data_IF_810727457293
#
_entry.id   IF_810727457293
#
_cell.length_a   1.000
_cell.length_b   1.000
_cell.length_c   1.000
_cell.angle_alpha   90.00
_cell.angle_beta   90.00
_cell.angle_gamma   90.00
#
_symmetry.space_group_name_H-M   'P 1'
#
loop_
_entity.id
_entity.type
_entity.pdbx_description
1 polymer ?
#
# COMPACT_ATOMS: atom_id res chain seq x y z
N UNK A 1 -9.14 34.24 0.51
CA UNK A 1 -8.43 33.83 -0.02
C UNK A 1 -8.28 32.51 0.66
N UNK A 2 -8.42 31.27 1.04
CA UNK A 2 -7.84 29.62 1.83
C UNK A 2 -6.19 29.80 1.73
N UNK A 3 -5.45 29.94 2.44
CA UNK A 3 -3.86 29.73 2.36
C UNK A 3 -3.92 28.17 1.29
N UNK A 4 -3.62 28.30 0.74
CA UNK A 4 -2.90 27.35 -0.51
C UNK A 4 -1.95 26.26 1.07
N UNK A 5 -2.50 25.06 1.18
CA UNK A 5 -1.73 24.04 1.58
C UNK A 5 -0.57 23.76 1.27
N UNK A 6 0.71 23.81 1.56
CA UNK A 6 1.94 23.65 1.18
C UNK A 6 1.82 21.91 0.83
N UNK A 7 2.45 21.92 0.40
CA UNK A 7 2.95 19.99 -0.17
C UNK A 7 3.93 19.95 0.99
N UNK A 8 3.31 18.74 2.15
CA UNK A 8 3.98 18.40 3.23
C UNK A 8 5.09 17.71 3.06
N UNK A 9 5.39 17.40 1.38
CA UNK A 9 6.41 16.31 0.44
C UNK A 9 6.34 15.37 0.72
N UNK A 10 4.44 14.68 0.72
CA UNK A 10 3.65 13.41 0.57
C UNK A 10 3.59 13.10 -0.81
N UNK A 11 3.42 14.22 -1.80
CA UNK A 11 3.69 13.63 -3.59
C UNK A 11 5.16 13.36 -4.16
N UNK A 12 6.20 13.76 -3.96
CA UNK A 12 7.57 13.46 -3.92
C UNK A 12 7.68 11.78 -3.98
N UNK A 13 7.22 11.67 -2.57
CA UNK A 13 7.39 10.16 -1.74
C UNK A 13 6.66 9.48 -2.57
N UNK A 14 5.58 9.41 -2.77
CA UNK A 14 4.47 8.64 -3.69
C UNK A 14 5.33 8.90 -4.80
N UNK A 15 5.78 9.49 -5.91
CA UNK A 15 6.18 9.30 -7.10
C UNK A 15 7.74 8.58 -6.77
N UNK A 16 8.09 8.81 -6.03
CA UNK A 16 9.59 7.76 -5.71
C UNK A 16 8.91 6.09 -5.41
N UNK A 17 7.73 6.32 -4.58
CA UNK A 17 7.43 4.63 -4.47
C UNK A 17 6.89 4.17 -5.81
N UNK A 18 6.27 4.82 -6.76
CA UNK A 18 5.86 4.17 -8.09
C UNK A 18 7.06 4.30 -8.90
N UNK A 19 7.61 4.76 -8.68
CA UNK A 19 9.23 4.71 -9.82
C UNK A 19 9.64 3.30 -9.25
N UNK A 20 9.98 3.24 -7.81
CA UNK A 20 10.15 2.10 -7.58
C UNK A 20 9.64 0.94 -8.12
N UNK A 21 8.74 0.45 -7.95
CA UNK A 21 7.60 -0.22 -8.33
C UNK A 21 7.85 -0.44 -9.83
N UNK A 22 8.08 0.53 -10.60
CA UNK A 22 8.16 0.14 -11.90
C UNK A 22 9.65 -0.54 -12.16
N UNK A 23 10.53 0.15 -11.66
CA UNK A 23 12.24 -0.18 -11.81
C UNK A 23 12.42 -2.10 -11.02
N UNK A 24 11.52 -1.85 -10.50
CA UNK A 24 11.20 -3.47 -9.61
C UNK A 24 10.26 -4.45 -9.86
N UNK A 25 9.27 -4.04 -11.16
CA UNK A 25 8.43 -4.87 -11.90
C UNK A 25 7.69 -5.51 -10.31
N UNK A 26 6.96 -4.29 -9.87
CA UNK A 26 6.19 -4.47 -8.47
C UNK A 26 4.25 -4.18 -9.05
N UNK A 27 4.05 -3.76 -9.95
CA UNK A 27 2.76 -3.82 -10.66
C UNK A 27 2.19 -4.96 -10.69
N UNK A 28 0.97 -5.08 -10.37
CA UNK A 28 0.03 -6.63 -11.03
C UNK A 28 0.03 -6.03 -12.16
N UNK A 29 -0.32 -7.26 -13.04
CA UNK A 29 -1.19 -7.13 -14.55
C UNK A 29 -2.03 -8.40 -14.88
N UNK A 30 -2.83 -8.11 -15.94
CA UNK A 30 -3.51 -9.18 -16.05
C UNK A 30 -3.45 -10.76 -15.87
N UNK A 31 -2.31 -10.86 -16.32
CA UNK A 31 -1.89 -12.13 -16.05
C UNK A 31 -1.34 -12.85 -14.39
N UNK A 32 -1.05 -11.63 -13.64
CA UNK A 32 -0.54 -12.22 -12.36
C UNK A 32 -0.76 -10.54 -11.33
N UNK A 33 -1.44 -11.11 -10.43
CA UNK A 33 -1.77 -10.27 -9.57
C UNK A 33 -0.82 -10.40 -8.04
N UNK A 34 -0.20 -9.32 -7.95
CA UNK A 34 0.98 -9.60 -6.29
C UNK A 34 0.21 -9.18 -5.14
N UNK A 35 0.09 -10.10 -4.49
CA UNK A 35 -0.96 -9.90 -3.33
C UNK A 35 -0.31 -11.34 -1.99
N UNK A 36 -0.97 -10.59 -0.52
CA UNK A 36 -0.58 -11.46 0.23
C UNK A 36 0.91 -11.64 1.07
N UNK A 37 1.18 -13.15 0.76
CA UNK A 37 3.27 -13.00 1.18
C UNK A 37 3.56 -12.57 0.45
N UNK A 38 3.49 -12.14 -0.76
CA UNK A 38 4.16 -12.08 -1.88
C UNK A 38 4.21 -10.42 -2.17
N UNK A 39 3.75 -9.70 -0.91
CA UNK A 39 3.64 -7.94 -0.34
C UNK A 39 4.64 -7.63 0.22
N UNK A 40 5.49 -6.49 -0.43
CA UNK A 40 6.76 -6.65 -0.10
C UNK A 40 6.65 -4.57 0.67
N UNK A 41 7.54 -4.65 1.74
CA UNK A 41 7.59 -3.17 2.88
C UNK A 41 7.57 -1.98 0.78
N UNK A 42 6.79 -0.74 1.17
CA UNK A 42 7.32 -0.06 0.40
C UNK A 42 6.15 -0.24 -1.30
N UNK A 43 5.22 -1.11 -0.97
CA UNK A 43 4.28 -1.87 -2.38
C UNK A 43 3.26 -0.51 -1.95
N UNK A 44 2.74 0.31 -3.34
CA UNK A 44 1.01 0.28 -3.42
C UNK A 44 0.13 -0.33 -3.53
N UNK A 45 -0.32 -0.30 -2.76
CA UNK A 45 -1.82 -1.54 -2.84
C UNK A 45 -3.12 -0.70 -3.23
N UNK A 46 -3.90 -1.68 -3.68
CA UNK A 46 -5.59 -1.51 -3.06
C UNK A 46 -6.50 -2.54 -3.03
N UNK A 47 -7.36 -2.49 -2.41
CA UNK A 47 -8.36 -3.37 -1.61
C UNK A 47 -9.61 -3.73 -2.66
N UNK A 48 -10.26 -4.61 -2.45
CA UNK A 48 -11.45 -4.71 -3.53
C UNK A 48 -12.58 -3.65 -3.02
N UNK A 49 -12.51 -2.87 -2.53
CA UNK A 49 -13.15 -1.12 -2.05
C UNK A 49 -12.78 -0.37 -3.07
N UNK A 50 -11.85 -0.36 -3.46
CA UNK A 50 -10.62 0.15 -4.34
C UNK A 50 -9.61 1.73 -3.27
N UNK A 51 -10.02 1.38 -2.18
CA UNK A 51 -8.97 2.20 -1.06
C UNK A 51 -7.55 1.58 -1.71
N UNK A 52 -6.37 2.98 -1.44
CA UNK A 52 -4.92 2.94 -1.88
C UNK A 52 -4.62 2.77 -0.39
N UNK A 53 -3.75 1.79 -0.29
CA UNK A 53 -2.64 2.17 0.70
C UNK A 53 -1.05 1.90 0.45
N UNK A 54 -0.56 1.82 1.31
CA UNK A 54 1.33 1.70 1.24
C UNK A 54 1.70 0.38 2.05
N UNK A 55 2.26 -0.80 1.81
CA UNK A 55 2.49 -1.78 2.61
C UNK A 55 3.55 -1.44 3.78
N UNK A 56 3.34 -1.71 4.76
CA UNK A 56 4.49 -0.45 6.29
C UNK A 56 5.83 -1.47 6.59
N UNK A 57 4.52 -3.01 6.71
CA UNK A 57 5.40 -4.21 6.69
C UNK A 57 4.98 -5.32 6.59
N UNK A 58 5.91 -5.89 6.38
CA UNK A 58 5.05 -7.80 5.88
C UNK A 58 6.27 -8.52 6.66
N UNK A 59 5.64 -9.61 7.55
CA UNK A 59 6.40 -10.05 8.12
C UNK A 59 5.35 -11.82 8.46
N UNK A 60 6.11 -12.65 9.02
CA UNK A 60 5.90 -13.94 9.22
C UNK A 60 6.13 -14.14 10.72
N UNK A 61 5.32 -14.75 11.26
CA UNK A 61 4.90 -15.15 12.50
C UNK A 61 4.19 -16.35 12.92
N UNK A 62 4.50 -16.71 14.25
CA UNK A 62 4.09 -18.33 14.62
C UNK A 62 2.82 -17.80 15.36
N UNK A 63 2.00 -18.72 14.80
CA UNK A 63 0.59 -18.84 15.36
C UNK A 63 0.60 -19.96 16.86
N UNK A 64 -0.18 -19.43 17.94
CA UNK A 64 0.04 -19.89 18.61
C UNK A 64 -0.87 -21.44 18.75
N UNK A 65 -1.65 -22.01 17.86
CA UNK A 65 -1.61 -23.00 17.40
C UNK A 65 -1.31 -23.89 16.22
N UNK A 66 -0.32 -24.50 16.90
CA UNK A 66 0.56 -25.57 16.04
C UNK A 66 1.62 -25.11 15.58
N UNK A 67 2.68 -25.67 14.33
CA UNK A 67 4.07 -25.60 13.67
C UNK A 67 3.42 -24.79 12.25
N UNK A 68 2.21 -23.88 12.10
CA UNK A 68 1.98 -23.35 11.38
C UNK A 68 2.55 -21.48 11.43
N UNK A 69 3.16 -21.03 10.64
CA UNK A 69 3.54 -19.74 10.16
C UNK A 69 2.24 -19.18 9.67
N UNK A 70 1.72 -17.97 10.36
CA UNK A 70 0.69 -16.81 9.94
C UNK A 70 1.84 -15.74 9.32
N UNK A 71 1.01 -15.14 8.09
CA UNK A 71 2.03 -14.31 7.62
C UNK A 71 0.76 -12.85 8.15
N UNK A 72 1.74 -11.46 8.28
CA UNK A 72 0.97 -10.28 8.30
C UNK A 72 1.03 -9.54 7.87
N UNK A 73 0.55 -8.40 7.31
CA UNK A 73 0.75 -7.57 6.49
C UNK A 73 0.00 -5.53 6.97
N UNK A 74 0.70 -5.22 6.92
CA UNK A 74 0.13 -3.78 7.72
C UNK A 74 0.61 -2.48 6.66
N UNK A 75 -0.61 -1.69 6.64
CA UNK A 75 -0.59 -0.64 5.39
C UNK A 75 -0.58 0.72 6.22
N UNK A 76 -0.02 1.77 5.48
CA UNK A 76 -0.27 3.10 5.90
C UNK A 76 -0.91 3.73 4.50
N UNK A 77 -2.26 4.31 4.90
CA UNK A 77 -3.48 4.49 4.37
C UNK A 77 -5.13 4.54 5.15
N UNK A 78 -5.83 5.01 3.76
CA UNK A 78 -6.98 4.69 4.98
C UNK A 78 -7.73 3.18 5.14
N UNK A 79 -6.38 2.41 4.48
CA UNK A 79 -6.80 0.38 4.49
C UNK A 79 -6.69 -0.07 5.97
N UNK A 80 -7.26 -0.57 6.34
CA UNK A 80 -7.53 -0.89 7.89
C UNK A 80 -6.16 -1.95 7.68
N UNK A 81 -4.96 -2.21 8.84
CA UNK A 81 -4.81 -3.31 8.89
C UNK A 81 -5.25 -4.63 8.39
N UNK A 82 -4.44 -5.03 7.93
CA UNK A 82 -5.19 -6.35 7.86
C UNK A 82 -4.16 -7.72 8.15
N UNK A 83 -4.46 -8.43 9.27
CA UNK A 83 -3.65 -9.71 9.65
C UNK A 83 -3.96 -10.76 8.80
N UNK A 84 -3.51 -11.84 8.29
CA UNK A 84 -3.69 -12.53 7.23
C UNK A 84 -4.14 -14.05 8.04
N UNK A 85 -5.75 -13.85 8.52
CA UNK A 85 -6.46 -15.01 8.66
C UNK A 85 -7.86 -14.82 8.51
N UNK A 86 -8.41 -13.61 8.36
CA UNK A 86 -9.42 -13.26 7.88
C UNK A 86 -9.67 -11.67 7.18
N UNK A 87 -9.84 -12.02 5.92
CA UNK A 87 -10.56 -10.78 4.90
C UNK A 87 -9.44 -9.49 4.30
N UNK A 88 -10.61 -9.15 3.32
CA UNK A 88 -10.00 -8.56 2.13
C UNK A 88 -8.47 -8.98 1.33
N UNK A 89 -9.26 -9.52 0.08
CA UNK A 89 -8.23 -9.52 -1.08
C UNK A 89 -7.30 -8.01 -1.42
N UNK A 90 -6.11 -7.56 -0.88
CA UNK A 90 -5.13 -6.77 -1.30
C UNK A 90 -4.18 -7.42 -2.16
N UNK A 91 -3.80 -6.66 -3.46
CA UNK A 91 -3.11 -6.69 -4.28
C UNK A 91 -2.30 -5.44 -4.53
N UNK A 92 -0.96 -5.29 -5.13
CA UNK A 92 -0.59 -4.21 -5.90
C UNK A 92 -1.67 -3.71 -6.74
N UNK A 93 -1.29 -2.58 -6.88
CA UNK A 93 -1.85 -1.64 -8.24
C UNK A 93 -1.39 -2.41 -9.25
N UNK A 94 -2.25 -2.09 -10.36
CA UNK A 94 -1.50 -2.01 -11.63
C UNK A 94 -1.06 -0.39 -11.99
N UNK A 95 -0.41 -0.83 -13.30
CA UNK A 95 0.62 0.98 -13.91
C UNK A 95 -0.89 1.88 -14.25
N UNK A 96 -1.62 1.37 -14.65
CA UNK A 96 -3.03 2.09 -14.85
C UNK A 96 -3.85 2.95 -13.77
N UNK A 97 -3.51 2.19 -13.14
CA UNK A 97 -3.98 2.99 -11.71
C UNK A 97 -2.97 3.73 -10.75
N UNK A 98 -1.94 4.23 -11.42
CA UNK A 98 -0.85 4.57 -10.72
C UNK A 98 -1.22 6.55 -10.19
N UNK A 99 -2.04 6.86 -11.24
CA UNK A 99 -2.48 8.08 -11.24
C UNK A 99 -3.48 8.85 -9.77
N UNK A 100 -4.76 7.70 -9.99
CA UNK A 100 -5.46 7.34 -9.08
C UNK A 100 -4.95 6.99 -7.66
N UNK A 101 -4.09 6.20 -7.29
CA UNK A 101 -3.40 5.92 -6.25
C UNK A 101 -2.70 6.55 -5.77
N UNK A 102 -1.96 7.66 -6.76
CA UNK A 102 -0.79 9.25 -6.11
C UNK A 102 -2.26 9.98 -6.03
N UNK A 103 -3.15 10.26 -6.82
CA UNK A 103 -4.18 11.55 -5.90
C UNK A 103 -4.90 11.41 -4.62
N UNK A 104 -4.83 9.70 -4.47
CA UNK A 104 -5.75 9.46 -2.82
C UNK A 104 -4.43 9.47 -1.76
N UNK A 105 -3.57 8.93 -2.06
CA UNK A 105 -2.26 9.19 -0.89
C UNK A 105 -1.69 10.44 -0.63
N UNK A 106 -1.58 11.27 -2.08
CA UNK A 106 -0.92 12.37 -1.46
C UNK A 106 -2.11 13.42 -0.73
N UNK A 107 -3.43 13.28 -1.11
CA UNK A 107 -5.05 14.04 -0.11
C UNK A 107 -4.52 13.16 1.08
N UNK A 108 -4.50 11.88 1.08
CA UNK A 108 -3.93 10.96 2.86
C UNK A 108 -3.05 11.70 3.30
N UNK A 109 -1.96 12.00 2.84
CA UNK A 109 -0.79 11.93 3.58
C UNK A 109 -0.68 13.63 3.67
N UNK A 110 -0.94 14.03 2.51
CA UNK A 110 -1.22 15.89 2.77
C UNK A 110 -2.10 16.33 3.66
N UNK A 111 -2.69 15.74 4.42
CA UNK A 111 -3.49 16.23 5.58
C UNK A 111 -2.82 15.83 6.70
N UNK A 112 -1.80 15.08 7.02
CA UNK A 112 -1.11 14.90 8.23
C UNK A 112 -0.24 15.70 8.24
N UNK A 113 0.11 16.20 9.08
CA UNK A 113 1.21 17.04 10.06
C UNK A 113 2.24 16.01 10.91
N UNK A 114 3.30 15.71 10.00
CA UNK A 114 4.19 15.03 10.55
C UNK A 114 5.19 15.63 11.65
N UNK A 115 4.95 15.37 13.09
CA UNK A 115 5.49 16.21 14.08
C UNK A 115 5.45 15.30 15.44
#
# INVERSE_FOLDING_TARGET
>A
MKPKQADNGASPIIDTLLIRMSELDRFSDDECAISGKELLPLDVVVDEDGDFGIVSRAVGYSVAAGDKLGWGVSFVGVMPSVTYEHHAPVRTIYETEGVEARAYLAKYLGGRRWY
#
